data_IF_148666558015
#
_entry.id   IF_148666558015
#
_cell.length_a   1.000
_cell.length_b   1.000
_cell.length_c   1.000
_cell.angle_alpha   90.00
_cell.angle_beta   90.00
_cell.angle_gamma   90.00
#
_symmetry.space_group_name_H-M   'P 1'
#
loop_
_entity.id
_entity.type
_entity.pdbx_description
1 polymer ?
#
# COMPACT_ATOMS: atom_id res chain seq x y z
N UNK A 1 10.60 7.50 -8.30
CA UNK A 1 9.85 6.35 -8.05
C UNK A 1 8.62 6.68 -9.90
N UNK A 2 9.31 5.46 -11.34
CA UNK A 2 8.77 5.38 -11.85
C UNK A 2 6.75 5.34 -12.21
N UNK A 3 5.93 5.32 -11.09
CA UNK A 3 4.51 5.00 -10.95
C UNK A 3 3.83 6.65 -11.05
N UNK A 4 2.51 6.45 -12.55
CA UNK A 4 2.01 7.97 -12.16
C UNK A 4 1.34 8.43 -11.12
N UNK A 5 0.93 9.71 -11.03
CA UNK A 5 0.54 9.94 -9.67
C UNK A 5 -0.83 9.88 -9.43
N UNK A 6 -1.38 9.84 -10.68
CA UNK A 6 -2.91 8.81 -10.45
C UNK A 6 -2.63 7.56 -9.95
N UNK A 7 -2.20 6.67 -10.14
CA UNK A 7 -1.84 5.42 -9.57
C UNK A 7 -1.28 5.72 -7.85
N UNK A 8 -0.60 6.36 -7.50
CA UNK A 8 -0.01 6.55 -6.41
C UNK A 8 -1.19 7.12 -5.47
N UNK A 9 -1.99 7.89 -5.98
CA UNK A 9 -2.78 8.27 -5.19
C UNK A 9 -4.06 6.96 -5.39
N UNK A 10 -4.13 6.42 -5.78
CA UNK A 10 -5.33 5.14 -5.83
C UNK A 10 -4.60 3.64 -5.32
N UNK A 11 -3.19 3.80 -5.32
CA UNK A 11 -2.39 2.71 -3.88
C UNK A 11 -2.38 3.27 -2.98
N UNK A 12 -2.62 4.41 -2.86
CA UNK A 12 -2.58 5.16 -1.23
C UNK A 12 -4.41 5.07 -0.85
N UNK A 13 -5.20 5.33 -1.34
CA UNK A 13 -6.69 5.02 -0.88
C UNK A 13 -6.99 3.39 -0.53
N UNK A 14 -6.54 2.54 -0.82
CA UNK A 14 -6.92 1.24 -1.16
C UNK A 14 -5.65 0.71 -0.09
N UNK A 15 -4.74 0.97 0.21
CA UNK A 15 -3.70 0.75 1.19
C UNK A 15 -4.43 1.78 2.33
N UNK A 16 -4.91 2.51 2.45
CA UNK A 16 -5.10 2.89 3.60
C UNK A 16 -6.49 1.83 3.66
N UNK A 17 -7.15 1.90 3.58
CA UNK A 17 -8.62 1.35 3.53
C UNK A 17 -7.67 -0.54 4.13
N UNK A 18 -7.20 -0.80 3.50
CA UNK A 18 -6.29 -2.33 3.73
C UNK A 18 -5.40 -2.34 5.07
N UNK A 19 -4.87 -1.41 5.02
CA UNK A 19 -4.54 -1.31 6.52
C UNK A 19 -5.57 -0.72 8.31
N UNK A 20 -6.55 -0.28 7.51
CA UNK A 20 -7.56 -0.04 8.16
C UNK A 20 -7.21 1.58 9.07
N UNK A 21 -6.43 2.52 8.22
CA UNK A 21 -6.15 3.73 9.55
C UNK A 21 -7.38 4.00 9.88
N UNK A 22 -7.36 4.71 11.23
CA UNK A 22 -8.28 5.12 11.51
C UNK A 22 -8.28 6.59 11.38
N UNK A 23 -10.00 6.84 11.24
CA UNK A 23 -10.83 8.11 10.45
C UNK A 23 -11.17 8.26 9.27
N UNK A 24 -10.59 7.10 8.61
CA UNK A 24 -10.56 6.64 7.20
C UNK A 24 -11.75 5.67 7.06
N UNK A 25 -11.40 4.43 7.92
CA UNK A 25 -12.75 3.56 7.50
C UNK A 25 -13.19 3.20 8.84
N UNK A 26 -14.52 3.04 8.78
CA UNK A 26 -15.55 2.64 10.17
C UNK A 26 -16.19 1.67 10.06
N UNK A 27 -15.83 0.56 8.45
CA UNK A 27 -16.40 -1.09 8.82
C UNK A 27 -14.89 -1.83 8.68
N UNK A 28 -16.31 -2.95 8.50
CA UNK A 28 -15.49 -4.29 8.76
C UNK A 28 -15.01 -4.94 7.41
N UNK A 29 -14.16 -5.00 7.39
CA UNK A 29 -12.91 -5.58 6.70
C UNK A 29 -13.78 -7.09 5.80
N UNK A 30 -13.90 -6.35 4.01
CA UNK A 30 -14.80 -7.54 3.17
C UNK A 30 -13.56 -8.33 2.61
N UNK A 31 -13.27 -9.67 2.42
CA UNK A 31 -12.47 -10.66 2.03
C UNK A 31 -12.04 -9.84 0.26
N UNK A 32 -13.20 -8.87 -0.21
CA UNK A 32 -13.29 -8.59 -1.62
C UNK A 32 -12.44 -7.41 -1.49
N UNK A 33 -12.47 -6.31 -0.47
CA UNK A 33 -11.50 -5.37 -0.68
C UNK A 33 -9.92 -5.48 -0.37
N UNK A 34 -9.74 -6.75 0.01
CA UNK A 34 -8.20 -7.07 0.24
C UNK A 34 -7.68 -7.78 -0.93
N UNK A 35 -8.72 -8.48 -1.76
CA UNK A 35 -8.58 -8.59 -3.14
C UNK A 35 -8.03 -7.47 -4.07
N UNK A 36 -8.65 -6.94 -4.05
CA UNK A 36 -8.98 -5.67 -4.79
C UNK A 36 -7.69 -4.58 -4.54
N UNK A 37 -7.20 -4.75 -3.12
CA UNK A 37 -5.71 -4.27 -3.03
C UNK A 37 -4.94 -5.08 -3.43
N UNK A 38 -4.32 -6.37 -3.77
CA UNK A 38 -3.65 -7.04 -3.90
C UNK A 38 -3.59 -6.98 -5.51
N UNK A 39 -4.81 -7.21 -6.11
CA UNK A 39 -5.10 -7.10 -7.81
C UNK A 39 -4.20 -5.49 -8.26
N UNK A 40 -4.37 -4.70 -7.04
CA UNK A 40 -4.23 -3.22 -7.56
C UNK A 40 -2.44 -3.14 -7.45
N UNK A 41 -1.83 -3.59 -6.06
CA UNK A 41 -0.21 -3.97 -5.46
C UNK A 41 0.04 -4.47 -6.68
N UNK A 42 -0.37 -5.95 -7.32
CA UNK A 42 0.46 -6.71 -8.77
C UNK A 42 0.08 -5.77 -9.34
N UNK A 43 -1.16 -5.00 -10.30
CA UNK A 43 -0.66 -4.64 -11.46
C UNK A 43 0.15 -3.19 -11.50
N UNK A 44 0.46 -2.28 -10.19
CA UNK A 44 1.01 -1.11 -10.41
C UNK A 44 2.82 -1.73 -10.07
N UNK A 45 2.50 -2.51 -8.83
CA UNK A 45 3.74 -2.64 -8.40
C UNK A 45 4.24 -4.35 -8.99
N UNK A 46 4.37 -4.59 -10.51
CA UNK A 46 4.35 -5.70 -11.23
C UNK A 46 5.47 -5.98 -10.76
N UNK A 47 6.47 -5.51 -10.40
CA UNK A 47 8.20 -5.37 -10.33
C UNK A 47 8.52 -5.94 -9.24
N UNK A 48 7.55 -5.70 -8.25
CA UNK A 48 8.06 -5.89 -6.18
C UNK A 48 8.98 -4.49 -6.11
N UNK A 49 8.78 -3.09 -6.84
CA UNK A 49 9.88 -2.43 -6.60
C UNK A 49 9.47 -1.48 -5.15
N UNK A 50 8.49 -1.28 -5.57
CA UNK A 50 7.76 -0.47 -3.86
C UNK A 50 7.65 -1.30 -3.08
N UNK A 51 7.06 -2.58 -3.18
CA UNK A 51 7.28 -3.47 -1.61
C UNK A 51 8.67 -3.58 -1.26
N UNK A 52 9.53 -4.02 -2.18
CA UNK A 52 10.98 -4.24 -2.00
C UNK A 52 11.35 -2.72 -0.81
N UNK A 53 11.53 -1.76 -1.39
CA UNK A 53 11.60 -0.40 -1.18
C UNK A 53 11.22 -0.21 0.38
N UNK A 54 10.41 -0.63 0.61
CA UNK A 54 8.99 -0.60 1.79
C UNK A 54 9.64 -1.79 3.16
N UNK A 55 10.15 -2.84 2.42
CA UNK A 55 10.91 -4.06 3.51
C UNK A 55 12.36 -4.26 3.17
N UNK A 56 13.09 -3.04 2.52
CA UNK A 56 14.36 -2.30 3.18
C UNK A 56 15.02 -3.63 1.89
N UNK A 57 14.46 -4.12 1.14
CA UNK A 57 15.23 -4.87 -0.08
C UNK A 57 15.92 -5.04 -1.36
N UNK A 58 16.30 -5.46 -1.91
CA UNK A 58 15.83 -5.26 -3.75
C UNK A 58 15.29 -5.79 -4.49
N UNK A 59 14.14 -5.63 -5.15
CA UNK A 59 12.96 -6.27 -5.94
C UNK A 59 13.38 -7.28 -6.26
N UNK A 60 14.53 -7.61 -6.92
CA UNK A 60 15.10 -8.99 -7.52
C UNK A 60 14.94 -10.34 -6.33
N UNK A 61 15.20 -10.04 -5.23
CA UNK A 61 15.29 -10.80 -3.99
C UNK A 61 13.73 -10.81 -3.50
N UNK A 62 13.10 -9.73 -3.28
CA UNK A 62 11.96 -10.01 -3.00
C UNK A 62 10.83 -11.28 -3.76
N UNK A 63 11.41 -10.96 -4.96
CA UNK A 63 10.68 -12.03 -6.19
C UNK A 63 11.43 -13.24 -6.31
N UNK A 64 12.48 -13.29 -5.57
CA UNK A 64 13.07 -14.85 -5.15
C UNK A 64 12.39 -15.62 -3.88
N UNK A 65 12.44 -14.40 -2.71
CA UNK A 65 11.46 -15.08 -1.91
C UNK A 65 10.10 -15.37 -1.77
N UNK A 66 9.54 -14.49 -2.49
CA UNK A 66 8.06 -14.81 -3.10
C UNK A 66 7.80 -16.09 -3.47
N UNK A 67 9.07 -16.86 -4.29
CA UNK A 67 9.01 -18.16 -5.04
C UNK A 67 9.18 -19.65 -3.79
N UNK A 68 10.02 -19.04 -2.44
CA UNK A 68 9.99 -20.37 -1.45
C UNK A 68 9.26 -19.88 -0.41
N UNK A 69 8.41 -19.13 -0.22
CA UNK A 69 7.66 -18.75 1.56
C UNK A 69 6.61 -17.63 0.78
N UNK A 70 5.20 -17.64 1.90
CA UNK A 70 4.28 -16.93 1.40
C UNK A 70 4.81 -15.35 1.92
N UNK A 71 3.69 -14.28 1.38
CA UNK A 71 4.32 -13.14 1.73
C UNK A 71 4.29 -12.51 3.06
N UNK A 72 3.63 -13.06 4.00
CA UNK A 72 3.43 -12.53 5.58
C UNK A 72 4.73 -12.75 6.25
N UNK A 73 5.62 -14.08 5.94
CA UNK A 73 6.45 -14.90 6.19
C UNK A 73 7.77 -13.71 5.82
N UNK A 74 7.54 -13.06 4.61
CA UNK A 74 8.42 -12.49 4.37
C UNK A 74 8.56 -11.12 4.95
N UNK A 75 7.34 -10.60 5.18
CA UNK A 75 7.28 -9.04 5.98
C UNK A 75 7.88 -9.14 7.19
N UNK A 76 7.62 -10.34 7.79
CA UNK A 76 8.37 -10.69 9.22
C UNK A 76 9.90 -10.99 9.32
N UNK A 77 10.55 -11.45 8.22
CA UNK A 77 11.94 -11.49 8.13
C UNK A 77 12.52 -10.64 8.15
N UNK A 78 11.65 -9.28 7.10
CA UNK A 78 12.19 -7.69 6.74
C UNK A 78 11.75 -6.70 8.46
N UNK A 79 11.41 -7.51 9.19
CA UNK A 79 11.40 -6.53 10.53
C UNK A 79 9.94 -6.25 11.25
N UNK A 80 8.86 -6.34 9.80
CA UNK A 80 7.85 -5.96 10.42
C UNK A 80 6.90 -6.98 11.78
N UNK A 81 6.13 -6.19 12.44
CA UNK A 81 5.30 -7.17 13.61
C UNK A 81 4.41 -7.76 12.73
N UNK A 82 3.91 -7.45 11.44
CA UNK A 82 2.37 -8.18 11.09
C UNK A 82 2.38 -7.47 9.34
N UNK A 83 2.07 -8.51 8.62
CA UNK A 83 1.41 -7.77 6.82
C UNK A 83 0.42 -6.28 7.29
N UNK A 84 -0.28 -5.62 8.55
CA UNK A 84 -0.77 -4.67 9.00
C UNK A 84 0.17 -3.73 9.23
N UNK A 85 1.41 -3.96 9.70
CA UNK A 85 2.29 -3.12 9.89
C UNK A 85 3.00 -2.24 8.80
N UNK A 86 3.63 -3.37 7.58
CA UNK A 86 4.29 -3.42 6.45
C UNK A 86 2.92 -1.97 5.54
N UNK A 87 1.50 -2.76 5.81
CA UNK A 87 0.21 -2.07 5.12
C UNK A 87 0.69 -0.30 5.52
N UNK A 88 0.44 0.12 6.86
CA UNK A 88 0.83 1.39 7.14
C UNK A 88 2.06 2.07 6.64
N UNK A 89 3.26 0.66 6.62
CA UNK A 89 4.82 1.98 6.76
C UNK A 89 4.82 2.25 4.58
N UNK A 90 3.51 1.19 3.96
CA UNK A 90 3.45 1.52 2.44
C UNK A 90 2.45 2.58 2.29
N UNK A 91 1.53 2.88 3.11
CA UNK A 91 1.03 3.93 2.90
C UNK A 91 1.62 5.14 3.32
N UNK A 92 2.02 5.36 4.50
CA UNK A 92 3.59 6.36 4.70
C UNK A 92 4.07 6.85 3.41
N UNK A 93 4.43 5.77 2.81
CA UNK A 93 5.67 6.15 1.71
C UNK A 93 5.09 6.52 0.52
N UNK A 94 3.91 5.83 0.67
CA UNK A 94 2.76 6.72 -0.89
C UNK A 94 2.70 7.70 -0.69
N UNK A 95 2.18 8.26 0.89
CA UNK A 95 1.73 9.80 1.07
C UNK A 95 2.92 10.50 1.01
N UNK A 96 4.10 10.17 1.29
CA UNK A 96 5.73 11.26 1.26
C UNK A 96 5.99 11.12 0.01
N UNK A 97 5.42 10.17 -1.26
CA UNK A 97 5.35 10.52 -2.36
C UNK A 97 4.44 11.60 -3.21
N UNK A 98 3.12 11.06 -2.77
CA UNK A 98 2.37 12.22 -2.91
C UNK A 98 3.17 14.16 -2.69
N UNK A 99 3.21 13.93 -1.62
CA UNK A 99 3.87 15.35 -1.35
C UNK A 99 5.03 15.72 -1.88
N UNK A 100 5.92 15.01 -2.42
CA UNK A 100 6.97 15.59 -3.12
C UNK A 100 6.69 15.48 -4.81
N UNK A 101 5.61 15.20 -5.28
CA UNK A 101 4.92 15.61 -6.13
C UNK A 101 3.59 16.98 -6.36
N UNK A 102 3.96 17.30 -5.08
CA UNK A 102 3.09 19.04 -5.01
C UNK A 102 1.66 19.08 -4.15
N UNK A 103 1.52 17.43 -3.86
CA UNK A 103 0.28 17.45 -3.07
C UNK A 103 0.06 17.84 -1.84
N UNK A 104 -0.34 18.48 -1.24
CA UNK A 104 -0.98 19.32 0.24
C UNK A 104 -1.53 18.06 0.97
N UNK A 105 -1.55 18.07 2.29
CA UNK A 105 -1.66 16.90 3.19
C UNK A 105 -3.41 17.04 3.47
N UNK A 106 -4.12 18.51 2.73
CA UNK A 106 -5.33 18.44 2.94
C UNK A 106 -5.96 17.86 1.61
N UNK A 107 -4.92 17.83 0.39
CA UNK A 107 -5.66 17.22 -0.51
C UNK A 107 -5.50 15.85 -0.41
N UNK A 108 -4.89 15.22 0.17
CA UNK A 108 -4.28 13.87 0.17
C UNK A 108 -5.45 13.11 1.05
N UNK A 109 -5.37 14.24 2.39
CA UNK A 109 -6.93 13.54 2.88
C UNK A 109 -8.79 13.57 2.55
N UNK A 110 -8.46 15.08 1.68
CA UNK A 110 -9.81 15.13 0.73
C UNK A 110 -9.95 14.16 0.01
N UNK A 111 -9.02 13.66 -0.90
CA UNK A 111 -9.24 12.58 -2.00
C UNK A 111 -9.33 11.30 -1.23
N UNK A 112 -8.85 10.97 -0.01
CA UNK A 112 -8.96 9.81 0.93
C UNK A 112 -10.22 9.61 1.29
N UNK A 113 -10.73 10.42 1.45
CA UNK A 113 -12.31 10.82 2.33
C UNK A 113 -13.03 10.35 0.86
N UNK A 114 -13.46 11.10 0.40
CA UNK A 114 -14.43 11.68 -0.84
C UNK A 114 -14.15 10.13 -1.65
N UNK A 115 -13.28 9.41 -1.59
CA UNK A 115 -13.48 8.37 -2.65
C UNK A 115 -13.44 7.44 -1.24
N UNK A 116 -13.32 6.84 0.17
CA UNK A 116 -13.57 5.35 1.01
C UNK A 116 -14.93 5.22 1.22
N UNK A 117 -15.85 6.90 0.62
CA UNK A 117 -17.22 6.84 0.78
C UNK A 117 -17.61 6.12 -0.28
N UNK A 118 -16.73 5.95 -1.13
CA UNK A 118 -17.59 5.10 -2.66
C UNK A 118 -16.75 3.12 -2.26
N UNK A 119 -16.40 3.15 -1.62
CA UNK A 119 -15.71 1.66 -1.49
C UNK A 119 -16.41 1.43 -0.25
N UNK A 120 -17.26 2.08 0.58
CA UNK A 120 -18.17 1.40 1.57
C UNK A 120 -19.54 0.83 1.10
#
# INVERSE_FOLDING_TARGET
MRIPTKTVASLLLVTAVAAAVPGITGMPRSRRQESQFDRLLQRHDRKGELRAEVLGIKSHVLRSMQKQMPFDEIVRRSGFTSVRAFRFALFSKLKDELHNRGWSASRIERFVMARSSRLS
#
